data_IF_784906536295
#
_entry.id   IF_784906536295
#
_cell.length_a   1.000
_cell.length_b   1.000
_cell.length_c   1.000
_cell.angle_alpha   90.00
_cell.angle_beta   90.00
_cell.angle_gamma   90.00
#
_symmetry.space_group_name_H-M   'P 1'
#
loop_
_entity.id
_entity.type
_entity.pdbx_description
1 polymer ?
#
# COMPACT_ATOMS: atom_id res chain seq x y z
N UNK A 1 18.15 4.46 24.60
CA UNK A 1 17.45 4.93 23.83
C UNK A 1 17.44 3.62 22.23
N UNK A 2 18.87 3.23 21.78
CA UNK A 2 18.94 2.54 20.42
C UNK A 2 17.96 1.47 20.45
N UNK A 3 18.05 0.68 21.65
CA UNK A 3 17.22 -0.38 21.66
C UNK A 3 15.68 -0.47 21.32
N UNK A 4 15.64 1.01 22.27
CA UNK A 4 13.52 1.31 22.20
C UNK A 4 13.11 1.53 20.48
N UNK A 5 13.83 2.60 20.07
CA UNK A 5 13.86 2.95 18.55
C UNK A 5 13.93 2.30 17.87
N UNK A 6 15.02 1.33 17.88
CA UNK A 6 14.87 -0.31 17.12
C UNK A 6 13.88 -0.80 17.08
N UNK A 7 13.58 -1.41 18.27
CA UNK A 7 11.78 -2.41 19.16
C UNK A 7 10.67 -1.51 18.52
N UNK A 8 10.63 0.01 18.44
CA UNK A 8 9.83 0.75 17.34
C UNK A 8 9.67 0.42 15.81
N UNK A 9 10.66 0.92 15.33
CA UNK A 9 10.96 0.34 14.21
C UNK A 9 10.22 -0.73 13.30
N UNK A 10 10.95 -2.01 14.21
CA UNK A 10 10.69 -3.21 13.93
C UNK A 10 9.36 -3.65 14.32
N UNK A 11 8.69 -2.76 15.09
CA UNK A 11 7.37 -3.51 15.45
C UNK A 11 6.34 -2.57 14.65
N UNK A 12 6.28 -1.30 14.29
CA UNK A 12 5.41 -0.52 13.09
C UNK A 12 5.81 -1.44 11.89
N UNK A 13 7.41 -1.78 11.53
CA UNK A 13 7.53 -1.93 10.29
C UNK A 13 6.81 -3.81 10.43
N UNK A 14 6.33 -4.65 11.29
CA UNK A 14 6.10 -5.85 11.68
C UNK A 14 4.84 -6.11 11.68
N UNK A 15 4.18 -4.45 12.21
CA UNK A 15 2.79 -4.78 12.66
C UNK A 15 1.83 -4.37 11.46
N UNK A 16 2.65 -3.86 10.12
CA UNK A 16 2.01 -3.50 8.82
C UNK A 16 1.88 -4.33 7.94
N UNK A 17 2.50 -5.92 7.99
CA UNK A 17 2.60 -6.74 7.25
C UNK A 17 1.26 -7.44 7.30
N UNK A 18 0.41 -7.30 8.07
CA UNK A 18 -0.83 -8.18 7.09
C UNK A 18 -1.38 -7.39 6.29
N UNK A 19 -1.53 -7.53 4.92
CA UNK A 19 -2.84 -7.27 4.14
C UNK A 19 -2.22 -8.09 2.60
N UNK A 20 -1.51 -8.51 2.19
CA UNK A 20 -1.30 -9.34 0.81
C UNK A 20 -2.40 -10.54 1.57
N UNK A 21 -3.38 -10.91 1.00
CA UNK A 21 -4.32 -12.24 0.46
C UNK A 21 -3.81 -13.06 -0.80
N UNK A 22 -3.43 -12.20 -1.67
CA UNK A 22 -2.80 -13.40 -3.03
C UNK A 22 -1.36 -13.18 -3.21
N UNK A 23 -0.85 -14.06 -3.20
CA UNK A 23 0.72 -14.20 -3.84
C UNK A 23 0.83 -15.24 -4.53
N UNK A 24 1.25 -15.59 -5.31
CA UNK A 24 1.68 -17.02 -5.97
C UNK A 24 3.74 -16.06 -5.76
N UNK A 25 3.61 -17.40 -5.31
CA UNK A 25 5.51 -17.36 -5.42
C UNK A 25 6.36 -17.26 -6.62
N UNK A 26 6.82 -15.81 -7.10
CA UNK A 26 7.28 -16.44 -8.40
C UNK A 26 8.94 -17.07 -8.17
N UNK A 27 9.17 -17.87 -8.56
CA UNK A 27 10.14 -18.65 -8.49
C UNK A 27 11.13 -18.30 -10.05
N UNK A 28 12.09 -17.99 -10.32
CA UNK A 28 12.98 -17.51 -11.38
C UNK A 28 13.62 -18.87 -11.54
N UNK A 29 13.63 -19.15 -12.34
CA UNK A 29 14.27 -20.81 -12.61
C UNK A 29 15.68 -20.75 -13.84
N UNK A 30 16.98 -20.56 -13.66
CA UNK A 30 18.13 -21.10 -14.54
C UNK A 30 18.26 -22.14 -14.52
N UNK A 31 17.95 -22.82 -13.41
CA UNK A 31 18.92 -24.60 -13.74
C UNK A 31 17.66 -25.56 -14.56
N UNK A 32 18.76 -26.28 -15.41
CA UNK A 32 18.07 -27.30 -16.32
C UNK A 32 16.97 -28.03 -15.30
N UNK A 33 17.54 -28.51 -13.80
CA UNK A 33 16.48 -29.07 -12.91
C UNK A 33 16.12 -28.16 -11.97
N UNK A 34 14.70 -28.52 -11.58
CA UNK A 34 14.48 -27.58 -10.88
C UNK A 34 13.01 -28.80 -9.65
N UNK A 35 13.32 -28.86 -8.81
CA UNK A 35 12.75 -29.46 -7.57
C UNK A 35 11.42 -28.66 -7.09
N UNK A 36 10.41 -29.38 -7.35
CA UNK A 36 9.32 -28.56 -6.95
C UNK A 36 8.29 -29.15 -5.73
N UNK A 37 8.78 -28.30 -4.25
CA UNK A 37 8.41 -28.98 -3.27
C UNK A 37 6.68 -28.30 -3.18
N UNK A 38 5.43 -29.46 -2.28
CA UNK A 38 4.47 -28.60 -2.12
C UNK A 38 3.91 -28.67 -3.52
N UNK A 39 3.59 -29.45 -4.54
CA UNK A 39 2.65 -29.81 -5.83
C UNK A 39 1.85 -29.18 -5.83
N UNK A 40 0.71 -29.23 -4.91
CA UNK A 40 -0.11 -28.50 -4.87
C UNK A 40 -0.66 -26.88 -4.31
N UNK A 41 0.56 -26.48 -4.00
CA UNK A 41 0.10 -25.23 -3.50
C UNK A 41 0.65 -24.33 -5.07
N UNK A 42 0.14 -23.40 -4.68
CA UNK A 42 0.28 -22.48 -6.40
C UNK A 42 1.60 -21.89 -6.35
N UNK A 43 2.34 -22.50 -7.22
CA UNK A 43 3.60 -21.46 -7.50
C UNK A 43 3.69 -21.12 -9.28
N UNK A 44 4.20 -20.52 -9.34
CA UNK A 44 4.83 -20.06 -10.70
C UNK A 44 6.51 -19.62 -10.97
N UNK A 45 7.17 -20.76 -11.99
CA UNK A 45 8.53 -20.70 -12.20
C UNK A 45 8.35 -19.88 -13.52
N UNK A 46 9.58 -18.85 -13.70
CA UNK A 46 9.58 -18.06 -14.50
C UNK A 46 11.26 -18.39 -14.87
N UNK A 47 11.26 -19.43 -16.07
CA UNK A 47 12.57 -19.33 -16.78
C UNK A 47 12.39 -18.86 -18.73
N UNK A 48 13.58 -19.16 -18.93
CA UNK A 48 14.03 -19.33 -20.36
C UNK A 48 14.73 -20.21 -20.96
N UNK A 49 14.28 -20.95 -22.12
CA UNK A 49 15.04 -21.85 -22.36
C UNK A 49 16.20 -21.46 -23.21
N UNK A 50 17.39 -22.18 -23.31
CA UNK A 50 18.73 -21.66 -23.59
C UNK A 50 19.47 -22.95 -24.52
N UNK A 51 18.56 -23.18 -25.12
CA UNK A 51 19.21 -24.55 -26.46
C UNK A 51 18.80 -25.82 -25.22
N UNK A 52 18.40 -25.78 -24.00
CA UNK A 52 18.04 -27.37 -23.17
C UNK A 52 16.92 -27.25 -23.13
N UNK A 53 16.05 -28.30 -22.89
CA UNK A 53 15.06 -27.89 -21.84
C UNK A 53 14.92 -27.91 -20.64
N UNK A 54 13.59 -27.82 -19.83
CA UNK A 54 13.67 -27.74 -18.55
C UNK A 54 13.14 -28.97 -17.60
N UNK A 55 13.97 -29.38 -16.76
CA UNK A 55 13.37 -30.49 -16.13
C UNK A 55 12.21 -30.16 -14.60
N UNK A 56 11.21 -30.13 -13.91
CA UNK A 56 10.86 -29.84 -12.90
C UNK A 56 10.52 -31.54 -12.46
N UNK A 57 10.80 -31.52 -11.36
CA UNK A 57 10.92 -32.78 -10.54
C UNK A 57 9.83 -32.79 -8.95
N UNK A 58 8.77 -33.77 -8.96
CA UNK A 58 7.75 -33.62 -8.06
C UNK A 58 8.63 -34.65 -7.47
N UNK A 59 8.24 -35.14 -6.11
CA UNK A 59 8.52 -36.52 -5.21
C UNK A 59 6.79 -36.33 -4.31
N UNK A 60 5.82 -37.15 -4.16
CA UNK A 60 4.58 -36.99 -3.12
C UNK A 60 4.58 -38.58 -2.42
N UNK A 61 4.56 -38.58 -1.47
CA UNK A 61 4.45 -39.65 -0.48
C UNK A 61 2.50 -39.90 -0.95
N UNK A 62 1.94 -38.70 -0.88
CA UNK A 62 0.48 -39.12 -0.55
C UNK A 62 -0.26 -38.83 -2.15
N UNK A 63 -1.42 -39.11 -2.64
CA UNK A 63 -2.15 -38.67 -3.61
C UNK A 63 -2.80 -37.29 -3.70
N UNK A 64 -2.40 -36.54 -4.64
CA UNK A 64 -2.44 -35.07 -4.65
C UNK A 64 -3.39 -34.65 -6.02
N UNK A 65 -3.39 -33.19 -6.29
CA UNK A 65 -4.23 -32.80 -7.07
C UNK A 65 -2.93 -31.41 -7.83
N UNK A 66 -2.77 -32.15 -9.04
CA UNK A 66 -1.67 -31.88 -10.51
C UNK A 66 -2.59 -31.05 -10.64
N UNK A 67 -2.20 -29.54 -10.92
CA UNK A 67 -2.21 -28.66 -11.64
C UNK A 67 -0.79 -28.54 -12.33
N UNK A 68 -1.11 -27.93 -13.73
CA UNK A 68 0.09 -27.82 -14.70
C UNK A 68 -0.67 -26.31 -15.49
N UNK A 69 -0.06 -25.39 -15.50
CA UNK A 69 -0.49 -24.22 -16.71
C UNK A 69 0.80 -24.10 -17.54
N UNK A 70 0.81 -23.37 -19.02
CA UNK A 70 1.88 -22.92 -19.15
C UNK A 70 1.81 -21.31 -19.36
N UNK A 71 2.26 -20.67 -19.48
CA UNK A 71 1.75 -19.16 -20.07
C UNK A 71 3.12 -18.90 -20.52
N UNK A 72 3.43 -17.95 -21.39
CA UNK A 72 4.54 -17.32 -22.23
C UNK A 72 4.36 -15.74 -22.00
N UNK A 73 5.15 -14.51 -21.82
CA UNK A 73 4.81 -13.25 -21.80
C UNK A 73 4.56 -12.73 -23.14
N UNK A 74 3.28 -12.22 -22.80
CA UNK A 74 3.08 -11.12 -24.20
C UNK A 74 4.37 -9.99 -24.58
N UNK A 75 5.25 -10.50 -25.38
CA UNK A 75 6.19 -9.03 -25.49
C UNK A 75 6.35 -9.77 -27.13
N UNK A 76 7.02 -8.49 -27.88
CA UNK A 76 7.55 -8.46 -29.07
C UNK A 76 9.01 -9.61 -29.39
N UNK A 77 8.87 -10.57 -30.20
CA UNK A 77 9.73 -11.32 -30.49
C UNK A 77 9.59 -12.89 -29.90
N UNK A 78 8.45 -12.86 -28.90
CA UNK A 78 8.32 -13.75 -28.41
C UNK A 78 7.45 -14.77 -28.92
N UNK A 79 7.43 -17.06 -28.98
CA UNK A 79 6.84 -17.60 -29.31
C UNK A 79 6.42 -18.15 -28.28
N UNK A 80 4.83 -18.52 -29.27
CA UNK A 80 3.80 -18.98 -28.37
C UNK A 80 3.76 -20.33 -28.92
N UNK A 81 5.11 -21.40 -28.59
CA UNK A 81 5.66 -22.74 -28.62
C UNK A 81 6.11 -23.45 -27.73
N UNK A 82 5.63 -23.21 -26.42
CA UNK A 82 6.39 -23.79 -25.52
C UNK A 82 5.12 -25.20 -25.18
N UNK A 83 6.02 -26.05 -25.26
CA UNK A 83 5.41 -27.43 -24.59
C UNK A 83 5.61 -28.34 -23.27
N UNK A 84 5.14 -28.75 -22.23
CA UNK A 84 5.49 -29.80 -21.57
C UNK A 84 5.11 -31.07 -21.93
N UNK A 85 5.70 -32.23 -21.24
CA UNK A 85 5.01 -33.30 -21.00
C UNK A 85 4.79 -34.30 -19.71
N UNK A 86 4.20 -34.60 -18.98
CA UNK A 86 4.36 -35.03 -17.69
C UNK A 86 4.58 -36.66 -17.79
N UNK A 87 5.16 -37.00 -17.12
CA UNK A 87 5.70 -38.40 -16.57
C UNK A 87 6.01 -38.62 -15.39
N UNK A 88 5.72 -39.76 -15.02
CA UNK A 88 5.65 -40.25 -14.04
C UNK A 88 6.48 -41.74 -13.74
N UNK A 89 7.63 -41.79 -13.06
CA UNK A 89 8.30 -42.80 -12.53
C UNK A 89 9.33 -43.16 -14.06
N UNK A 90 9.76 -42.11 -14.98
CA UNK A 90 10.34 -41.78 -15.92
C UNK A 90 9.77 -42.99 -17.81
N UNK A 91 8.62 -43.04 -17.07
CA UNK A 91 8.02 -44.04 -17.81
C UNK A 91 7.63 -42.42 -19.38
N UNK A 92 8.22 -42.49 -20.20
CA UNK A 92 8.12 -41.47 -21.40
C UNK A 92 7.53 -42.03 -22.77
N UNK A 93 7.09 -43.32 -22.49
CA UNK A 93 6.54 -43.71 -23.92
C UNK A 93 4.91 -43.80 -23.33
N UNK A 94 4.68 -43.99 -22.03
CA UNK A 94 2.75 -43.64 -21.46
C UNK A 94 3.25 -42.53 -20.58
N UNK A 95 3.40 -41.23 -21.42
CA UNK A 95 2.89 -40.02 -20.65
C UNK A 95 1.51 -39.54 -19.86
N UNK A 96 1.49 -38.88 -18.61
CA UNK A 96 0.39 -38.51 -18.00
C UNK A 96 -0.26 -37.66 -18.86
N UNK A 97 0.26 -36.78 -19.30
CA UNK A 97 -0.18 -35.83 -20.62
C UNK A 97 0.79 -34.89 -20.98
N UNK A 98 0.36 -34.89 -22.26
CA UNK A 98 1.56 -33.61 -23.23
C UNK A 98 0.77 -32.87 -23.37
N UNK A 99 1.08 -31.54 -23.23
CA UNK A 99 1.10 -30.42 -23.36
C UNK A 99 1.32 -29.57 -24.79
N UNK A 100 0.68 -29.89 -25.48
CA UNK A 100 1.10 -29.72 -26.96
C UNK A 100 1.31 -28.08 -27.28
N UNK A 101 1.98 -27.42 -27.08
CA UNK A 101 1.65 -25.73 -27.47
C UNK A 101 1.96 -25.31 -28.85
N UNK A 102 2.59 -26.19 -29.64
CA UNK A 102 2.63 -25.94 -31.18
C UNK A 102 1.27 -26.27 -31.83
N UNK A 103 0.53 -26.96 -31.55
CA UNK A 103 -0.65 -27.29 -31.76
C UNK A 103 -1.89 -26.81 -31.09
N UNK A 104 -1.61 -26.02 -30.51
CA UNK A 104 -3.04 -24.94 -29.06
C UNK A 104 -3.37 -23.97 -29.66
N UNK A 105 -4.40 -23.48 -29.44
CA UNK A 105 -4.84 -22.51 -29.55
C UNK A 105 -4.36 -21.35 -28.79
N UNK A 106 -2.97 -20.72 -28.31
CA UNK A 106 -3.03 -19.71 -27.45
C UNK A 106 -4.18 -18.53 -27.44
N UNK A 107 -4.39 -18.22 -25.71
CA UNK A 107 -5.20 -16.96 -25.84
C UNK A 107 -5.10 -15.98 -25.04
N UNK A 108 -5.32 -14.59 -25.50
CA UNK A 108 -4.67 -13.54 -24.29
C UNK A 108 -5.17 -14.16 -23.08
N UNK A 109 -3.92 -13.49 -22.14
CA UNK A 109 -4.60 -13.54 -20.64
C UNK A 109 -4.06 -12.40 -19.55
N UNK A 110 -4.46 -11.42 -19.47
CA UNK A 110 -3.85 -10.82 -18.24
C UNK A 110 -3.88 -11.17 -17.17
N UNK A 111 -2.99 -10.90 -16.35
CA UNK A 111 -2.75 -11.08 -14.74
C UNK A 111 -2.55 -9.95 -13.71
N UNK A 112 -3.70 -9.49 -13.26
CA UNK A 112 -4.21 -8.18 -12.43
C UNK A 112 -3.08 -8.11 -11.00
N UNK A 113 -2.75 -9.10 -10.79
CA UNK A 113 -1.51 -9.04 -9.19
C UNK A 113 0.02 -8.38 -10.10
N UNK A 114 0.30 -9.24 -10.68
CA UNK A 114 1.55 -8.40 -11.59
C UNK A 114 1.52 -7.73 -12.30
N UNK A 115 0.30 -7.40 -13.01
CA UNK A 115 0.16 -6.21 -13.69
C UNK A 115 1.15 -7.06 -14.99
N UNK A 116 0.43 -8.36 -15.45
CA UNK A 116 1.49 -8.41 -16.88
C UNK A 116 0.31 -9.27 -17.92
N UNK A 117 0.65 -8.99 -18.90
CA UNK A 117 0.05 -9.84 -19.35
C UNK A 117 1.10 -10.93 -20.46
N UNK A 118 0.23 -11.80 -20.90
CA UNK A 118 0.67 -13.43 -21.04
C UNK A 118 -0.54 -13.61 -22.62
N UNK A 119 0.62 -14.67 -22.95
CA UNK A 119 -0.35 -15.41 -23.50
C UNK A 119 -0.75 -17.15 -22.87
N UNK A 120 -1.55 -17.66 -22.73
CA UNK A 120 -2.18 -18.82 -21.93
C UNK A 120 -2.55 -19.89 -23.17
N UNK A 121 -1.59 -20.71 -22.64
CA UNK A 121 -1.34 -22.10 -23.21
C UNK A 121 -1.93 -23.36 -22.40
N UNK A 122 -1.71 -24.54 -23.19
CA UNK A 122 -2.54 -26.00 -22.02
C UNK A 122 -2.53 -25.81 -21.40
N UNK A 123 -2.77 -26.67 -20.41
CA UNK A 123 -3.04 -27.06 -19.19
C UNK A 123 -3.79 -28.23 -18.93
N UNK A 124 -3.18 -29.09 -17.59
CA UNK A 124 -3.63 -30.47 -17.40
C UNK A 124 -4.14 -30.12 -15.79
N UNK A 125 -5.34 -31.00 -15.75
CA UNK A 125 -5.73 -30.79 -14.23
C UNK A 125 -5.98 -32.23 -14.06
N UNK A 126 -5.71 -33.38 -12.65
CA UNK A 126 -6.32 -34.69 -12.23
C UNK A 126 -5.69 -34.42 -11.17
N UNK A 127 -6.29 -35.15 -10.38
CA UNK A 127 -5.47 -36.21 -8.76
C UNK A 127 -4.97 -37.14 -9.23
N UNK A 128 -3.53 -37.14 -9.29
CA UNK A 128 -2.23 -38.18 -9.03
C UNK A 128 -2.41 -38.94 -8.19
N UNK A 129 -1.88 -40.52 -8.22
CA UNK A 129 -1.56 -41.01 -7.71
C UNK A 129 0.14 -40.25 -6.68
N UNK A 130 0.43 -41.14 -5.70
CA UNK A 130 1.55 -40.88 -4.82
C UNK A 130 2.57 -41.26 -5.80
N UNK A 131 3.58 -40.38 -5.99
CA UNK A 131 4.71 -41.41 -6.65
C UNK A 131 5.92 -40.08 -7.42
N UNK A 132 6.91 -40.42 -8.09
CA UNK A 132 7.73 -39.14 -8.55
C UNK A 132 6.89 -38.83 -9.52
N UNK A 133 7.05 -37.72 -10.30
CA UNK A 133 6.81 -37.46 -11.75
C UNK A 133 7.72 -36.02 -11.81
N UNK A 134 7.81 -36.11 -13.20
CA UNK A 134 8.78 -35.17 -13.76
C UNK A 134 7.83 -34.48 -15.13
N UNK A 135 7.91 -33.08 -14.78
CA UNK A 135 7.53 -32.24 -16.17
C UNK A 135 8.82 -31.47 -16.83
N UNK A 136 8.32 -32.10 -18.35
CA UNK A 136 9.73 -31.51 -19.18
C UNK A 136 9.03 -30.63 -20.06
N UNK A 137 9.81 -29.41 -20.14
CA UNK A 137 9.22 -28.28 -20.65
C UNK A 137 10.00 -27.70 -21.87
N UNK A 138 10.00 -27.84 -22.97
CA UNK A 138 10.35 -27.03 -24.35
C UNK A 138 9.97 -26.20 -25.53
N UNK A 139 10.65 -25.66 -26.40
CA UNK A 139 10.45 -24.90 -27.16
C UNK A 139 10.88 -26.04 -28.29
N UNK A 140 10.31 -25.11 -29.68
CA UNK A 140 10.68 -25.54 -31.14
C UNK A 140 12.52 -25.79 -30.98
N UNK A 141 13.13 -24.14 -30.66
CA UNK A 141 14.24 -24.38 -30.70
C UNK A 141 14.78 -24.15 -29.15
N UNK A 142 14.43 -24.63 -27.89
CA UNK A 142 14.61 -24.32 -26.91
C UNK A 142 15.22 -22.65 -26.11
N UNK A 143 14.60 -21.79 -27.46
CA UNK A 143 14.93 -20.26 -26.74
C UNK A 143 13.72 -19.20 -26.18
N UNK A 144 13.19 -19.86 -26.20
CA UNK A 144 11.72 -19.35 -25.40
C UNK A 144 11.91 -19.22 -24.07
N UNK A 145 10.95 -18.06 -23.55
CA UNK A 145 10.65 -17.46 -22.22
C UNK A 145 8.90 -18.33 -21.95
N UNK A 146 9.25 -18.91 -21.01
CA UNK A 146 7.81 -19.29 -20.28
C UNK A 146 7.47 -19.23 -18.80
N UNK A 147 6.50 -19.34 -17.88
CA UNK A 147 5.99 -19.27 -16.92
C UNK A 147 5.36 -20.43 -16.75
N UNK A 148 5.92 -21.42 -16.05
CA UNK A 148 5.14 -22.59 -15.57
C UNK A 148 4.11 -22.41 -14.37
N UNK A 149 3.32 -22.35 -14.07
CA UNK A 149 2.35 -22.98 -12.84
C UNK A 149 2.10 -24.07 -12.73
N UNK A 150 2.31 -24.50 -10.97
CA UNK A 150 2.35 -26.00 -10.91
C UNK A 150 1.43 -25.62 -9.27
N UNK A 151 0.01 -26.49 -9.03
CA UNK A 151 -0.80 -26.29 -8.23
C UNK A 151 -1.68 -25.38 -8.44
N UNK A 152 -2.43 -25.30 -7.64
CA UNK A 152 -3.58 -24.34 -7.29
C UNK A 152 -4.12 -24.16 -6.39
N UNK A 153 -3.65 -24.56 -5.08
CA UNK A 153 -4.01 -24.56 -3.63
C UNK A 153 -3.36 -23.03 -3.29
N UNK A 154 -3.83 -21.88 -2.48
CA UNK A 154 -3.27 -20.83 -2.25
C UNK A 154 -2.72 -21.03 -0.89
N UNK A 155 -2.01 -20.89 -0.77
CA UNK A 155 -0.69 -20.97 0.50
C UNK A 155 -0.19 -19.29 0.96
N UNK A 156 -0.41 -18.92 2.22
CA UNK A 156 -0.04 -17.15 2.74
C UNK A 156 1.60 -17.70 2.87
N UNK A 157 2.88 -17.56 2.61
CA UNK A 157 3.64 -17.19 3.32
C UNK A 157 4.91 -16.37 3.30
N UNK A 158 4.97 -15.74 4.41
CA UNK A 158 5.34 -14.31 4.61
C UNK A 158 6.94 -14.30 4.31
N UNK A 159 7.84 -15.50 3.89
CA UNK A 159 8.71 -15.75 3.40
C UNK A 159 8.64 -15.30 1.67
N UNK A 160 7.31 -15.87 1.11
CA UNK A 160 6.75 -15.95 -0.17
C UNK A 160 6.94 -14.31 -0.92
N UNK A 161 6.01 -13.68 0.07
CA UNK A 161 6.10 -11.97 0.04
C UNK A 161 7.13 -11.52 0.11
N UNK A 162 8.15 -11.71 1.00
CA UNK A 162 9.60 -10.59 0.75
C UNK A 162 10.67 -11.55 -0.79
N UNK A 163 10.45 -12.73 -0.75
CA UNK A 163 10.77 -12.99 -1.93
C UNK A 163 10.62 -12.75 -3.33
N UNK A 164 8.97 -12.26 -3.05
CA UNK A 164 8.62 -12.04 -4.59
C UNK A 164 8.63 -10.14 -4.84
N UNK A 165 8.76 -9.43 -3.76
CA UNK A 165 9.27 -7.77 -3.84
C UNK A 165 10.32 -7.88 -4.44
N UNK A 166 11.67 -8.49 -3.94
CA UNK A 166 12.87 -8.63 -4.08
C UNK A 166 13.07 -9.48 -5.69
N UNK A 167 12.33 -9.92 -6.36
CA UNK A 167 12.20 -10.52 -8.06
C UNK A 167 11.33 -9.73 -8.72
N UNK A 168 10.80 -9.05 -8.56
CA UNK A 168 10.14 -7.66 -9.07
C UNK A 168 10.26 -7.11 -10.34
N UNK A 169 11.27 -6.72 -9.79
CA UNK A 169 12.14 -5.89 -10.44
C UNK A 169 13.60 -6.31 -12.02
N UNK A 170 13.53 -7.85 -11.71
CA UNK A 170 14.04 -8.83 -12.21
C UNK A 170 13.29 -9.28 -13.54
N UNK A 171 12.21 -9.76 -12.99
CA UNK A 171 10.93 -9.89 -13.85
C UNK A 171 10.40 -8.82 -14.68
N UNK A 172 10.15 -8.17 -14.58
CA UNK A 172 9.36 -6.79 -15.12
C UNK A 172 10.57 -6.35 -16.18
N UNK A 173 12.42 -6.21 -15.90
CA UNK A 173 12.84 -5.76 -16.66
C UNK A 173 13.26 -7.07 -17.43
N UNK A 174 13.69 -8.45 -16.94
CA UNK A 174 14.15 -9.44 -18.03
C UNK A 174 13.37 -10.44 -18.54
N UNK A 175 12.36 -10.60 -17.79
CA UNK A 175 11.32 -11.37 -18.34
C UNK A 175 9.67 -10.69 -18.96
N UNK A 176 9.58 -9.56 -18.56
CA UNK A 176 8.38 -8.98 -19.42
C UNK A 176 8.88 -7.50 -19.99
N UNK A 177 10.04 -7.52 -19.85
CA UNK A 177 10.95 -6.10 -21.16
C UNK A 177 10.39 -4.64 -20.85
N UNK A 178 9.64 -5.18 -19.93
CA UNK A 178 8.89 -3.70 -18.75
C UNK A 178 9.53 -3.49 -17.85
N UNK A 179 9.57 -1.93 -17.97
CA UNK A 179 9.81 -0.83 -16.40
C UNK A 179 9.41 -1.29 -15.60
N UNK A 180 10.32 -1.58 -14.31
CA UNK A 180 9.82 -1.77 -12.73
C UNK A 180 8.37 -1.25 -12.11
N UNK A 181 8.72 -0.23 -12.86
CA UNK A 181 7.47 0.78 -12.65
C UNK A 181 6.35 0.95 -13.05
N UNK A 182 5.99 0.24 -13.69
CA UNK A 182 4.75 -0.52 -14.18
C UNK A 182 4.05 -1.50 -12.95
N UNK A 183 4.77 -2.01 -12.06
CA UNK A 183 4.49 -2.89 -11.21
C UNK A 183 3.28 -1.71 -9.89
N UNK A 184 3.61 -0.47 -10.12
CA UNK A 184 2.94 0.70 -9.52
C UNK A 184 0.96 0.66 -9.70
N UNK A 185 1.07 0.30 -11.14
CA UNK A 185 -0.75 -0.29 -11.32
C UNK A 185 -1.44 -1.63 -11.03
N UNK A 186 -0.14 -2.37 -10.40
CA UNK A 186 -1.15 -3.74 -9.63
C UNK A 186 -1.66 -3.50 -8.21
N UNK A 187 -2.52 -3.82 -7.90
CA UNK A 187 -3.36 -4.06 -6.84
C UNK A 187 -2.36 -4.37 -5.69
N UNK A 188 -1.09 -4.95 -6.14
CA UNK A 188 -0.18 -5.55 -4.90
C UNK A 188 0.86 -4.31 -4.73
N UNK A 189 0.99 -3.54 -5.58
CA UNK A 189 2.33 -2.54 -5.73
C UNK A 189 1.71 -1.32 -5.22
N UNK A 190 0.25 -1.23 -5.28
CA UNK A 190 0.41 0.23 -5.00
C UNK A 190 -0.45 -0.29 -3.60
N UNK A 191 -0.74 -1.40 -3.09
CA UNK A 191 -1.12 -1.41 -1.52
C UNK A 191 0.08 -1.40 -0.69
N UNK A 192 1.10 -2.10 -1.55
CA UNK A 192 2.96 -2.32 -1.01
C UNK A 192 3.04 -0.91 -0.67
N UNK A 193 3.41 0.25 -1.33
CA UNK A 193 3.14 1.40 -1.22
C UNK A 193 2.55 2.07 -0.16
N UNK A 194 1.36 1.90 -0.23
CA UNK A 194 0.54 3.09 0.40
C UNK A 194 0.60 2.41 2.23
N UNK A 195 0.86 1.31 2.42
CA UNK A 195 1.29 0.63 3.85
C UNK A 195 2.85 0.93 4.36
N UNK A 196 3.76 0.92 3.52
CA UNK A 196 4.80 1.50 3.65
C UNK A 196 5.06 2.79 4.03
N UNK A 197 4.29 3.79 3.53
CA UNK A 197 4.06 5.50 3.26
C UNK A 197 3.72 5.40 4.90
N UNK A 198 2.39 4.74 5.46
CA UNK A 198 1.35 4.71 6.53
C UNK A 198 2.28 4.60 7.04
N UNK A 199 3.41 3.46 7.37
CA UNK A 199 4.14 2.88 8.41
C UNK A 199 5.08 4.03 8.76
N UNK A 200 5.89 4.75 7.72
CA UNK A 200 6.53 6.03 7.76
C UNK A 200 5.63 6.82 8.37
N UNK A 201 4.49 7.75 8.81
CA UNK A 201 4.05 8.04 9.13
C UNK A 201 3.83 8.14 10.70
N UNK A 202 3.60 6.93 10.93
CA UNK A 202 3.37 6.38 12.09
C UNK A 202 4.30 6.17 12.56
N UNK A 203 5.33 5.79 12.27
CA UNK A 203 6.94 6.07 12.70
C UNK A 203 7.07 7.43 13.49
N UNK A 204 7.04 8.47 11.84
CA UNK A 204 7.15 9.85 12.23
C UNK A 204 6.53 10.02 13.52
N UNK A 205 5.62 10.18 13.76
CA UNK A 205 4.05 10.59 14.80
C UNK A 205 4.90 9.54 15.99
N UNK A 206 5.27 8.79 16.22
CA UNK A 206 5.59 8.17 17.52
C UNK A 206 7.00 8.40 17.56
N UNK A 207 7.97 8.84 17.08
CA UNK A 207 9.44 9.00 16.89
C UNK A 207 9.13 10.92 17.70
N UNK A 208 8.39 11.75 17.04
CA UNK A 208 7.96 12.92 17.53
C UNK A 208 7.44 13.00 18.85
N UNK A 209 6.73 11.98 19.16
CA UNK A 209 6.11 11.44 20.73
C UNK A 209 7.14 11.51 21.51
N UNK A 210 7.65 10.57 21.31
CA UNK A 210 8.98 10.11 22.19
C UNK A 210 10.20 10.99 22.51
N UNK A 211 10.83 11.60 21.23
CA UNK A 211 11.62 13.11 21.56
C UNK A 211 11.27 14.13 22.11
N UNK A 212 9.75 14.27 21.95
CA UNK A 212 9.31 15.69 22.76
C UNK A 212 9.05 15.12 24.12
N UNK A 213 9.25 13.95 24.57
CA UNK A 213 9.31 13.74 26.49
C UNK A 213 10.56 13.74 26.98
N UNK A 214 11.29 13.55 25.85
CA UNK A 214 12.81 13.59 26.16
C UNK A 214 13.55 15.19 26.33
N UNK A 215 12.82 15.44 25.44
CA UNK A 215 13.67 16.89 25.19
C UNK A 215 12.69 17.85 26.46
N UNK A 216 12.69 17.60 27.65
CA UNK A 216 11.52 18.02 28.88
C UNK A 216 12.38 19.64 28.87
N UNK A 217 12.93 20.20 28.98
CA UNK A 217 14.25 21.56 28.94
C UNK A 217 13.94 22.56 27.85
N UNK A 218 12.98 22.47 26.83
CA UNK A 218 13.01 23.70 26.11
C UNK A 218 11.95 24.12 26.43
N UNK A 219 11.64 25.33 26.88
CA UNK A 219 10.25 26.07 27.42
C UNK A 219 9.61 26.78 26.32
N UNK A 220 9.44 25.68 25.38
CA UNK A 220 8.45 26.12 24.46
C UNK A 220 8.17 24.09 23.70
N UNK A 221 6.73 23.76 23.58
CA UNK A 221 6.63 23.11 22.72
C UNK A 221 6.58 23.40 21.48
N UNK A 222 7.72 22.52 21.24
CA UNK A 222 8.80 22.82 19.25
C UNK A 222 7.29 22.58 18.46
N UNK A 223 6.52 22.95 17.69
CA UNK A 223 4.92 22.52 17.17
C UNK A 223 6.27 22.25 15.28
N UNK A 224 6.67 23.38 15.13
CA UNK A 224 7.54 23.45 13.85
C UNK A 224 8.93 23.82 13.97
N UNK A 225 10.25 23.12 13.66
CA UNK A 225 11.00 23.33 13.42
C UNK A 225 11.91 23.97 12.54
N UNK A 226 11.22 23.51 11.13
CA UNK A 226 11.58 23.89 9.47
C UNK A 226 11.07 24.91 9.06
N UNK A 227 11.22 25.63 8.18
CA UNK A 227 10.34 26.70 7.72
C UNK A 227 10.07 25.76 6.40
N UNK A 228 9.74 27.39 5.23
CA UNK A 228 9.63 26.45 4.25
C UNK A 228 10.26 25.55 3.24
N UNK A 229 11.50 26.80 2.91
CA UNK A 229 12.79 25.99 2.18
C UNK A 229 12.85 24.36 2.61
N UNK A 230 13.44 24.36 3.89
CA UNK A 230 14.21 22.97 4.60
C UNK A 230 12.76 21.86 4.48
N UNK A 231 11.61 22.45 3.84
CA UNK A 231 10.37 21.53 3.76
C UNK A 231 10.22 21.32 2.57
N UNK A 232 10.60 21.93 1.36
CA UNK A 232 10.90 22.00 0.17
C UNK A 232 11.64 21.21 -0.07
N UNK A 233 12.93 21.13 0.35
CA UNK A 233 14.42 20.13 0.25
C UNK A 233 14.04 18.83 0.37
N UNK A 234 13.25 18.47 2.02
CA UNK A 234 12.47 16.68 2.21
C UNK A 234 11.94 16.60 0.71
N UNK A 235 10.90 17.06 0.56
CA UNK A 235 9.72 16.80 -0.52
C UNK A 235 10.01 16.21 -1.47
N UNK A 236 11.21 17.01 -1.97
CA UNK A 236 12.24 16.72 -3.64
C UNK A 236 13.31 15.76 -3.09
N UNK A 237 13.94 15.97 -2.11
CA UNK A 237 14.64 14.37 -1.39
C UNK A 237 14.19 12.93 -1.22
N UNK A 238 12.21 13.33 -0.82
CA UNK A 238 12.01 12.12 -0.76
C UNK A 238 11.09 11.77 -2.10
N UNK A 239 11.14 12.24 -2.78
CA UNK A 239 10.73 12.25 -4.21
C UNK A 239 11.58 11.92 -5.22
N UNK A 240 12.77 12.07 -5.04
CA UNK A 240 13.70 11.21 -5.77
C UNK A 240 14.11 10.11 -5.53
N UNK A 241 14.28 9.77 -4.35
CA UNK A 241 14.17 8.26 -3.62
C UNK A 241 12.82 7.51 -3.82
N UNK A 242 12.22 8.21 -3.71
CA UNK A 242 10.41 7.32 -4.38
C UNK A 242 10.50 6.99 -6.05
N UNK A 243 10.83 8.11 -6.86
CA UNK A 243 11.19 8.18 -7.89
C UNK A 243 12.13 6.93 -7.88
N UNK A 244 13.54 6.98 -7.44
CA UNK A 244 14.51 5.59 -7.54
C UNK A 244 14.57 4.72 -7.44
N UNK A 245 13.46 4.04 -6.35
CA UNK A 245 13.51 2.91 -5.86
C UNK A 245 12.21 2.27 -6.77
N UNK A 246 10.92 3.55 -6.95
CA UNK A 246 10.23 2.00 -8.12
C UNK A 246 10.62 2.03 -9.67
N UNK A 247 11.74 2.69 -9.82
CA UNK A 247 12.34 2.61 -11.44
C UNK A 247 13.43 1.35 -11.51
N UNK A 248 13.97 1.24 -9.97
CA UNK A 248 15.14 -0.33 -10.08
C UNK A 248 14.87 -0.90 -9.45
N UNK A 249 14.41 -0.65 -8.03
CA UNK A 249 14.66 -1.87 -6.80
C UNK A 249 13.00 -2.34 -6.20
N UNK A 250 12.21 -1.35 -5.95
CA UNK A 250 11.18 -1.80 -5.20
C UNK A 250 11.76 -1.45 -3.34
N UNK A 251 12.62 -1.64 -3.04
CA UNK A 251 13.27 -1.72 -1.66
C UNK A 251 12.13 -0.98 -0.75
N UNK A 252 12.14 -1.88 0.27
CA UNK A 252 11.26 -1.09 1.08
C UNK A 252 11.61 -0.17 2.02
N UNK A 253 12.98 -0.14 2.04
CA UNK A 253 13.49 0.78 3.17
C UNK A 253 13.67 2.06 2.50
N UNK A 254 14.07 2.18 1.15
CA UNK A 254 13.68 3.69 0.27
C UNK A 254 12.48 4.02 0.14
N UNK A 255 11.53 3.10 -0.35
CA UNK A 255 10.34 3.61 0.10
C UNK A 255 9.79 4.21 1.29
N UNK A 256 10.27 3.49 2.45
CA UNK A 256 10.11 4.04 4.00
C UNK A 256 10.33 5.33 4.04
N UNK A 257 11.77 5.30 3.46
CA UNK A 257 12.71 6.53 3.95
C UNK A 257 12.12 7.91 3.13
N UNK A 258 11.97 7.74 1.91
CA UNK A 258 10.88 8.47 1.33
C UNK A 258 9.68 9.14 1.60
N UNK A 259 8.65 8.41 2.37
CA UNK A 259 7.42 8.31 3.30
C UNK A 259 8.02 9.16 4.17
N UNK A 260 9.27 8.70 4.97
CA UNK A 260 9.41 9.83 6.54
C UNK A 260 9.78 11.06 6.03
N UNK A 261 10.76 11.27 5.01
CA UNK A 261 11.06 12.47 4.81
C UNK A 261 9.91 13.54 3.97
N UNK A 262 8.81 12.40 3.24
CA UNK A 262 7.23 13.61 3.25
C UNK A 262 6.78 13.72 4.51
N UNK A 263 7.01 13.22 5.29
CA UNK A 263 6.67 13.03 6.48
C UNK A 263 6.50 14.64 7.50
N UNK A 264 8.51 14.65 7.06
CA UNK A 264 9.06 15.81 8.14
C UNK A 264 8.36 16.76 7.00
N UNK A 265 8.53 16.88 5.82
CA UNK A 265 8.16 17.98 5.09
C UNK A 265 6.65 18.34 5.37
N UNK A 266 5.45 17.67 5.27
CA UNK A 266 4.17 17.87 5.57
C UNK A 266 4.00 18.47 6.87
N UNK A 267 4.51 18.07 7.88
CA UNK A 267 4.53 18.00 9.76
C UNK A 267 5.14 19.74 9.55
N UNK A 268 6.24 19.96 8.76
CA UNK A 268 7.39 20.92 9.16
C UNK A 268 7.75 20.66 10.31
N UNK A 269 8.25 19.64 10.83
CA UNK A 269 8.81 18.71 12.04
C UNK A 269 10.14 17.45 11.49
N UNK A 270 11.49 17.97 11.86
CA UNK A 270 12.43 17.26 11.57
C UNK A 270 12.99 17.18 12.77
N UNK A 271 13.12 15.05 13.72
CA UNK A 271 13.65 14.76 14.54
C UNK A 271 15.67 15.31 14.83
N UNK A 272 15.79 15.52 13.80
CA UNK A 272 17.53 15.45 13.88
C UNK A 272 17.38 16.76 14.41
N UNK A 273 16.62 18.32 13.74
CA UNK A 273 17.07 19.62 14.21
C UNK A 273 16.64 20.20 15.38
N UNK A 274 15.24 18.76 15.58
CA UNK A 274 15.21 19.30 17.21
C UNK A 274 16.34 18.51 18.69
N UNK A 275 16.97 17.49 18.12
CA UNK A 275 18.61 17.15 18.82
C UNK A 275 19.59 17.86 18.89
N UNK A 276 19.54 18.51 17.41
CA UNK A 276 20.36 19.59 17.62
C UNK A 276 20.06 21.15 17.70
N UNK A 277 19.07 21.16 18.75
CA UNK A 277 18.47 22.54 18.93
C UNK A 277 18.31 23.32 17.40
N UNK A 278 18.27 23.04 16.55
CA UNK A 278 18.37 24.32 15.23
C UNK A 278 16.56 24.19 14.98
N UNK A 279 16.47 25.60 14.79
CA UNK A 279 15.10 25.50 14.34
C UNK A 279 15.40 27.14 13.49
N UNK A 280 14.84 26.43 11.65
CA UNK A 280 14.71 27.62 10.78
C UNK A 280 13.26 28.04 10.94
N UNK A 281 12.46 27.89 11.96
CA UNK A 281 11.17 28.56 11.99
C UNK A 281 11.28 29.74 12.35
N UNK A 282 11.12 31.17 11.72
CA UNK A 282 10.84 32.22 12.31
C UNK A 282 10.04 32.42 13.62
N UNK A 283 10.27 32.97 14.34
CA UNK A 283 10.11 32.76 15.78
C UNK A 283 9.25 33.94 16.08
N UNK A 284 9.55 35.01 15.30
CA UNK A 284 9.47 36.41 16.38
C UNK A 284 7.79 36.67 15.97
N UNK A 285 7.28 37.14 14.95
CA UNK A 285 5.91 37.32 14.72
C UNK A 285 4.53 36.64 15.27
N UNK A 286 4.96 35.08 14.91
CA UNK A 286 3.91 34.19 15.31
C UNK A 286 3.64 34.11 16.68
N UNK A 287 4.25 33.92 17.54
CA UNK A 287 3.95 34.10 18.68
C UNK A 287 3.17 35.01 19.22
N UNK A 288 3.00 36.45 18.97
CA UNK A 288 2.53 36.99 19.50
C UNK A 288 0.73 36.78 18.86
N UNK A 289 1.07 36.59 17.58
CA UNK A 289 -0.25 36.73 17.16
C UNK A 289 -1.08 34.41 17.58
N UNK A 290 -0.09 33.81 18.03
CA UNK A 290 -0.74 32.74 18.13
C UNK A 290 -0.91 32.90 19.80
N UNK A 291 -0.79 33.93 20.62
CA UNK A 291 -1.10 33.66 21.82
C UNK A 291 -2.43 34.67 22.07
N UNK A 292 -2.36 35.71 21.60
CA UNK A 292 -3.94 36.07 21.20
C UNK A 292 -4.98 35.75 21.39
N UNK A 293 -4.41 34.55 20.08
CA UNK A 293 -6.05 33.77 19.75
C UNK A 293 -5.98 32.73 20.49
N UNK A 294 -4.98 32.09 20.80
CA UNK A 294 -5.26 31.22 22.24
C UNK A 294 -5.90 31.60 22.94
N UNK A 295 -6.05 32.65 23.80
CA UNK A 295 -6.13 33.57 24.94
C UNK A 295 -7.61 33.88 24.77
N UNK A 296 -8.00 34.54 23.72
CA UNK A 296 -9.46 34.52 23.09
C UNK A 296 -10.53 33.45 23.59
N UNK A 297 -9.89 32.33 22.70
CA UNK A 297 -10.37 31.23 22.78
C UNK A 297 -10.85 30.30 24.03
N UNK A 298 -9.74 29.99 25.23
CA UNK A 298 -9.41 30.09 26.49
C UNK A 298 -10.56 30.63 27.76
N UNK A 299 -10.20 32.56 26.95
CA UNK A 299 -11.13 33.20 27.49
C UNK A 299 -12.78 33.32 27.25
N UNK A 300 -13.34 31.78 28.34
CA UNK A 300 -15.02 31.72 28.26
C UNK A 300 -15.69 32.18 29.35
N UNK A 301 -15.98 33.20 29.68
CA UNK A 301 -16.29 33.63 30.91
C UNK A 301 -17.94 33.61 30.67
N UNK A 302 -18.85 33.58 29.95
CA UNK A 302 -20.10 32.90 29.40
C UNK A 302 -20.41 31.53 29.03
N UNK A 303 -19.20 30.52 29.62
CA UNK A 303 -19.80 29.26 29.17
C UNK A 303 -20.60 28.52 27.87
N UNK A 304 -19.86 29.59 26.75
CA UNK A 304 -20.45 29.30 26.01
C UNK A 304 -19.99 28.03 24.93
N UNK A 305 -21.14 27.07 24.31
CA UNK A 305 -20.35 25.62 23.70
C UNK A 305 -19.55 25.87 22.66
N UNK A 306 -19.99 27.31 22.02
CA UNK A 306 -19.50 27.12 20.46
C UNK A 306 -18.81 28.70 20.69
N UNK A 307 -17.35 29.54 20.56
CA UNK A 307 -16.89 30.50 20.24
C UNK A 307 -16.69 31.26 18.74
N UNK A 308 -17.41 32.36 18.60
CA UNK A 308 -16.74 32.65 17.12
C UNK A 308 -15.55 32.50 16.45
N UNK A 309 -15.65 32.34 14.83
CA UNK A 309 -13.79 31.80 14.48
C UNK A 309 -13.37 33.75 14.77
N UNK A 310 -12.51 33.57 14.71
CA UNK A 310 -11.01 35.12 14.31
C UNK A 310 -11.35 35.10 12.91
N UNK A 311 -11.37 34.08 12.37
CA UNK A 311 -11.64 35.00 10.49
C UNK A 311 -12.67 33.75 9.64
N UNK A 312 -13.49 34.60 8.96
CA UNK A 312 -14.29 34.59 8.22
C UNK A 312 -16.15 34.04 9.31
N UNK A 313 -16.76 33.41 8.69
CA UNK A 313 -18.10 33.46 9.25
C UNK A 313 -18.21 31.98 10.07
N UNK A 314 -18.66 31.71 11.60
CA UNK A 314 -19.10 30.65 12.00
C UNK A 314 -18.69 30.44 13.29
N UNK A 315 -18.54 29.38 13.91
CA UNK A 315 -18.27 29.04 15.57
C UNK A 315 -17.19 27.76 15.30
N UNK A 316 -16.41 27.94 16.27
CA UNK A 316 -15.46 27.27 17.23
C UNK A 316 -15.62 26.58 18.19
N UNK A 317 -15.96 24.55 18.58
CA UNK A 317 -16.18 24.10 19.99
C UNK A 317 -15.17 25.02 20.87
N UNK A 318 -15.55 25.01 21.98
CA UNK A 318 -15.04 25.61 23.20
C UNK A 318 -15.15 24.98 24.60
N UNK A 319 -16.43 23.70 24.81
CA UNK A 319 -16.34 23.26 25.99
C UNK A 319 -16.73 21.72 25.24
N UNK A 320 -16.20 21.01 26.30
CA UNK A 320 -16.76 19.59 26.03
C UNK A 320 -18.32 19.09 25.20
N UNK A 321 -19.39 19.92 25.44
CA UNK A 321 -20.61 19.58 25.23
C UNK A 321 -20.37 20.04 23.55
N UNK A 322 -19.75 21.79 23.30
CA UNK A 322 -19.39 21.75 21.60
C UNK A 322 -18.80 20.94 20.94
N UNK A 323 -17.62 20.31 21.19
CA UNK A 323 -17.12 18.79 20.91
C UNK A 323 -17.76 17.85 20.94
N UNK A 324 -19.32 17.61 22.11
CA UNK A 324 -19.74 16.33 21.74
C UNK A 324 -21.06 16.39 20.24
N UNK A 325 -21.45 17.89 20.10
CA UNK A 325 -22.29 17.90 19.12
C UNK A 325 -21.52 17.88 18.05
N UNK A 326 -20.63 18.55 17.98
CA UNK A 326 -19.66 18.60 16.81
C UNK A 326 -19.33 17.30 16.50
N UNK A 327 -19.01 16.07 16.98
CA UNK A 327 -18.28 14.94 17.34
C UNK A 327 -19.97 13.68 16.51
N UNK A 328 -20.97 14.28 16.94
CA UNK A 328 -22.10 13.91 16.75
C UNK A 328 -22.89 13.62 15.67
N UNK A 329 -23.04 15.35 15.15
CA UNK A 329 -22.83 15.60 13.98
C UNK A 329 -21.95 14.81 13.07
N UNK A 330 -20.89 14.76 12.88
CA UNK A 330 -19.63 14.37 12.15
C UNK A 330 -20.08 12.61 12.09
N UNK A 331 -20.19 12.15 13.22
CA UNK A 331 -20.67 10.71 13.42
C UNK A 331 -21.93 10.66 12.12
N UNK A 332 -22.93 11.42 12.51
CA UNK A 332 -24.15 11.04 11.38
C UNK A 332 -23.72 11.48 10.16
N UNK A 333 -23.17 12.34 9.70
CA UNK A 333 -23.00 12.14 8.64
C UNK A 333 -21.74 11.51 7.76
N UNK A 334 -21.01 10.86 8.77
CA UNK A 334 -20.63 9.51 8.02
C UNK A 334 -21.31 8.28 8.21
N UNK A 335 -22.17 8.38 8.83
CA UNK A 335 -23.20 7.36 8.94
C UNK A 335 -24.27 6.76 8.13
N UNK A 336 -24.76 8.48 7.57
CA UNK A 336 -25.67 8.54 6.23
C UNK A 336 -24.76 8.23 4.94
N UNK A 337 -23.56 8.79 4.79
CA UNK A 337 -22.92 8.18 3.95
C UNK A 337 -22.44 6.62 4.15
N UNK A 338 -22.57 5.96 4.59
CA UNK A 338 -21.95 4.58 4.93
C UNK A 338 -23.65 4.01 4.47
N UNK A 339 -24.70 4.48 4.98
CA UNK A 339 -26.05 4.11 4.78
C UNK A 339 -26.51 4.12 2.92
N UNK A 340 -25.71 5.18 2.10
CA UNK A 340 -25.89 5.34 1.05
C UNK A 340 -25.00 4.43 -0.17
N UNK A 341 -23.90 3.89 0.53
CA UNK A 341 -23.31 3.39 -0.19
C UNK A 341 -23.35 1.15 -0.18
N UNK A 342 -24.08 0.93 0.29
CA UNK A 342 -24.91 -0.26 1.05
C UNK A 342 -25.38 -0.85 -0.42
N UNK A 343 -26.34 -0.07 -1.32
CA UNK A 343 -26.63 -0.52 -2.73
C UNK A 343 -25.65 -0.41 -3.88
N UNK A 344 -25.25 -0.76 -4.53
CA UNK A 344 -24.50 -1.19 -5.72
C UNK A 344 -24.59 -0.14 -6.73
N UNK A 345 -25.62 0.46 -6.64
CA UNK A 345 -25.87 1.60 -7.79
C UNK A 345 -27.30 2.61 -6.79
N UNK A 346 -27.03 3.63 -6.04
CA UNK A 346 -27.81 4.47 -5.36
C UNK A 346 -29.06 5.56 -6.44
N UNK A 347 -30.11 5.00 -6.01
CA UNK A 347 -31.47 5.24 -6.80
C UNK A 347 -31.54 6.64 -6.39
N UNK A 348 -32.36 7.80 -7.28
CA UNK A 348 -32.65 9.14 -7.28
C UNK A 348 -33.44 9.40 -5.96
N UNK A 349 -33.92 8.09 -5.34
CA UNK A 349 -34.59 8.43 -3.99
C UNK A 349 -33.94 8.70 -2.76
N UNK A 350 -33.08 7.13 -2.80
CA UNK A 350 -31.35 7.26 -1.77
C UNK A 350 -30.70 8.67 -2.21
N UNK A 351 -30.36 9.54 -2.90
CA UNK A 351 -29.88 10.40 -3.10
C UNK A 351 -30.41 11.77 -2.52
N UNK A 352 -32.03 11.53 -3.03
CA UNK A 352 -32.69 12.99 -2.18
C UNK A 352 -32.84 12.92 -0.75
N UNK A 353 -33.08 11.44 0.01
CA UNK A 353 -32.77 11.06 1.68
C UNK A 353 -31.84 11.72 1.94
N UNK A 354 -30.47 11.36 1.06
CA UNK A 354 -29.21 11.43 1.50
C UNK A 354 -28.98 12.80 1.86
N UNK A 355 -29.25 13.85 1.01
CA UNK A 355 -29.23 14.98 0.83
C UNK A 355 -30.18 16.23 1.72
N UNK A 356 -31.24 15.67 2.11
CA UNK A 356 -32.55 16.27 2.76
C UNK A 356 -31.98 15.71 4.41
N UNK A 357 -31.43 14.52 4.64
CA UNK A 357 -30.95 14.08 5.87
C UNK A 357 -29.70 15.14 6.51
N UNK A 358 -28.54 15.46 5.51
CA UNK A 358 -27.89 16.27 5.69
C UNK A 358 -27.97 17.33 5.74
N UNK A 359 -29.00 18.06 5.01
CA UNK A 359 -29.77 19.38 5.03
C UNK A 359 -30.27 20.05 6.49
N UNK A 360 -30.77 18.76 7.24
CA UNK A 360 -31.44 18.95 8.57
C UNK A 360 -30.64 19.17 9.47
N UNK A 361 -29.01 18.02 9.41
CA UNK A 361 -28.63 18.05 10.30
C UNK A 361 -27.43 19.24 10.68
N UNK A 362 -27.37 19.80 9.44
CA UNK A 362 -26.51 20.85 8.95
C UNK A 362 -27.46 22.19 10.18
N UNK A 363 -29.08 22.21 9.29
CA UNK A 363 -29.52 23.41 10.64
C UNK A 363 -29.82 22.94 11.83
N UNK A 364 -29.79 21.97 11.87
CA UNK A 364 -29.88 21.88 13.59
C UNK A 364 -28.45 21.92 14.11
N UNK A 365 -27.64 21.86 13.78
CA UNK A 365 -26.37 22.04 14.37
C UNK A 365 -26.24 23.94 14.17
N UNK A 366 -26.41 24.43 13.30
CA UNK A 366 -26.59 26.05 13.02
C UNK A 366 -27.47 26.62 14.74
N UNK A 367 -28.26 26.20 14.22
CA UNK A 367 -29.39 26.37 15.85
C UNK A 367 -28.70 26.26 17.11
N UNK A 368 -27.94 24.99 16.87
CA UNK A 368 -27.21 25.02 18.34
C UNK A 368 -26.18 25.76 19.03
N UNK A 369 -25.57 26.17 16.75
CA UNK A 369 -24.48 26.93 17.31
C UNK A 369 -24.82 28.25 17.85
N UNK A 370 -25.98 28.79 17.41
CA UNK A 370 -26.62 30.04 17.54
C UNK A 370 -26.98 30.11 18.89
N UNK A 371 -27.68 29.38 19.08
CA UNK A 371 -28.24 29.23 20.77
C UNK A 371 -27.40 29.14 21.98
N UNK A 372 -26.20 28.39 21.82
CA UNK A 372 -24.81 28.01 22.84
C UNK A 372 -24.09 28.51 22.59
N UNK A 373 -23.93 29.26 21.14
CA UNK A 373 -22.50 30.23 20.91
C UNK A 373 -22.79 31.51 20.84
N UNK A 374 -21.40 31.95 20.73
CA UNK A 374 -21.42 33.64 20.55
C UNK A 374 -21.88 34.23 19.47
N UNK A 375 -22.74 35.59 19.37
CA UNK A 375 -23.63 35.86 17.79
C UNK A 375 -22.56 35.38 16.56
N UNK A 376 -23.27 35.32 15.39
CA UNK A 376 -22.32 35.06 14.12
C UNK A 376 -21.87 36.24 13.69
N UNK A 377 -20.83 36.44 13.52
CA UNK A 377 -20.23 38.02 12.55
C UNK A 377 -19.13 37.51 11.79
N UNK A 378 -18.95 38.47 10.70
CA UNK A 378 -18.22 37.81 9.82
C UNK A 378 -16.42 38.75 10.38
N UNK A 379 -15.55 38.12 10.57
CA UNK A 379 -14.13 38.68 10.98
C UNK A 379 -13.17 38.53 10.57
N UNK A 380 -12.02 39.20 10.92
CA UNK A 380 -10.94 39.42 10.40
C UNK A 380 -9.81 39.56 11.20
N UNK A 381 -9.63 38.82 12.29
CA UNK A 381 -8.94 39.13 13.51
C UNK A 381 -9.44 38.74 14.50
N UNK A 382 -8.89 39.03 15.75
CA UNK A 382 -10.02 38.86 16.88
C UNK A 382 -10.91 39.58 17.39
N UNK A 383 -12.07 39.89 17.92
CA UNK A 383 -12.78 40.95 18.09
C UNK A 383 -12.09 41.88 18.93
N UNK A 384 -12.48 43.00 18.36
CA UNK A 384 -12.09 44.14 19.17
C UNK A 384 -13.05 44.16 20.61
N UNK A 385 -12.45 44.21 21.90
CA UNK A 385 -13.56 44.51 22.86
C UNK A 385 -14.27 45.46 23.05
N UNK A 386 -15.58 45.18 22.88
CA UNK A 386 -16.88 46.56 23.08
C UNK A 386 -16.62 46.70 24.49
N UNK A 387 -15.83 47.63 24.95
CA UNK A 387 -15.80 48.30 25.74
C UNK A 387 -17.27 49.67 25.72
#
# INVERSE_FOLDING_TARGET
>A
MKKIITAIFTIVFVALTPLFTFAHQPRIVSDINTTVTEPEISQAFYGKLEGLPHFFKINSEEDFNLYVNILTPDIEGQKNDVSAIIVKDGDVDNPIATLDGNNFKWEKFWEEFGYNSYWRGPEYKATVVSGNYEILIWSRNNDSKYSLAIGETESFDLKGVVGMIGTISKLKKNFFNEFPANFIFSPIGISYIIIIFISAFIFGFILRIILSKIIKNQQDKVIKNINKEDRIIRASLGGVLFIFAIFTTWNPFLIFLAGFLFFEAIIGWCGIYLILGKNTHTKIYKMKFSKDRFEYLQDNPNNYWFKRKTYGWGWYPATWQGWLVTAMFIIFIIFNGINLESDITPTKADAIWFFSKSFCAVLILIVICYKKGESPKWQWGLPKDDK
#
